data_IF_448532847041
#
_entry.id   IF_448532847041
#
_cell.length_a   1.000
_cell.length_b   1.000
_cell.length_c   1.000
_cell.angle_alpha   90.00
_cell.angle_beta   90.00
_cell.angle_gamma   90.00
#
_symmetry.space_group_name_H-M   'P 1'
#
loop_
_entity.id
_entity.type
_entity.pdbx_description
1 polymer ?
#
# COMPACT_ATOMS: atom_id res chain seq x y z
N UNK A 1 -4.03 5.36 5.24
CA UNK A 1 -3.51 5.09 4.06
C UNK A 1 -4.26 3.86 3.47
N UNK A 2 -4.28 3.50 1.97
CA UNK A 2 -4.42 2.71 1.21
C UNK A 2 -4.08 1.16 2.57
N UNK A 3 -4.59 -0.11 2.18
CA UNK A 3 -4.82 -0.98 2.85
C UNK A 3 -3.41 -1.46 2.20
N UNK A 4 -2.82 -2.64 2.74
CA UNK A 4 -2.23 -3.63 1.91
C UNK A 4 -2.84 -4.41 0.78
N UNK A 5 -4.18 -4.62 0.69
CA UNK A 5 -4.83 -5.00 -0.39
C UNK A 5 -4.85 -4.33 -1.39
N UNK A 6 -5.26 -2.89 -1.47
CA UNK A 6 -5.28 -1.99 -1.95
C UNK A 6 -3.40 -1.95 -3.47
N UNK A 7 -2.49 -1.83 -2.31
CA UNK A 7 -1.50 -2.65 -2.61
C UNK A 7 -1.05 -3.52 -3.56
N UNK A 8 -1.35 -4.55 -2.87
CA UNK A 8 -1.74 -5.87 -3.91
C UNK A 8 -2.60 -5.40 -4.89
N UNK A 9 -3.42 -5.03 -5.27
CA UNK A 9 -4.23 -5.04 -6.48
C UNK A 9 -3.50 -4.04 -7.36
N UNK A 10 -3.08 -2.71 -6.91
CA UNK A 10 -2.21 -2.22 -8.34
C UNK A 10 -1.33 -2.99 -8.64
N UNK A 11 -0.58 -4.08 -8.00
CA UNK A 11 0.74 -4.68 -7.94
C UNK A 11 0.33 -5.78 -8.93
N UNK A 12 -0.82 -6.16 -8.97
CA UNK A 12 -1.53 -7.08 -9.83
C UNK A 12 -1.97 -6.02 -11.42
N UNK A 13 -2.41 -4.80 -11.35
CA UNK A 13 -2.49 -3.68 -12.29
C UNK A 13 -1.06 -4.07 -12.89
N UNK A 14 -0.25 -3.61 -12.11
CA UNK A 14 1.20 -3.56 -12.95
C UNK A 14 1.75 -4.12 -13.90
N UNK A 15 2.06 -5.34 -13.46
CA UNK A 15 2.03 -6.62 -14.04
C UNK A 15 1.66 -6.97 -15.70
N UNK A 16 0.70 -6.53 -15.68
CA UNK A 16 -0.10 -6.37 -17.44
C UNK A 16 -0.49 -5.31 -17.89
N UNK A 17 0.19 -4.04 -17.29
CA UNK A 17 0.35 -2.62 -17.44
C UNK A 17 1.63 -2.82 -18.82
N UNK A 18 1.18 -1.45 -19.77
CA UNK A 18 1.77 -1.29 -20.78
C UNK A 18 3.03 -0.14 -21.00
N UNK A 19 2.93 0.68 -19.49
CA UNK A 19 3.99 1.22 -18.88
C UNK A 19 5.63 0.74 -18.92
N UNK A 20 5.14 -0.38 -18.09
CA UNK A 20 5.71 -1.35 -17.85
C UNK A 20 6.52 -2.32 -18.67
N UNK A 21 8.25 -1.58 -18.90
CA UNK A 21 8.43 -2.49 -20.57
C UNK A 21 8.50 -4.31 -19.62
N UNK A 22 8.57 -4.72 -21.11
CA UNK A 22 8.31 -6.73 -21.23
C UNK A 22 9.37 -7.15 -20.12
N UNK A 23 10.63 -6.55 -20.43
CA UNK A 23 11.40 -7.38 -19.60
C UNK A 23 11.39 -7.00 -17.72
N UNK A 24 11.51 -5.62 -17.56
CA UNK A 24 10.65 -5.50 -16.07
C UNK A 24 9.53 -6.37 -15.57
N UNK A 25 8.41 -6.38 -16.23
CA UNK A 25 7.07 -7.28 -16.14
C UNK A 25 7.92 -9.13 -15.92
N UNK A 26 8.88 -9.68 -16.80
CA UNK A 26 9.25 -10.74 -17.11
C UNK A 26 10.64 -11.13 -15.54
N UNK A 27 10.71 -10.12 -14.83
CA UNK A 27 11.68 -10.13 -14.13
C UNK A 27 10.82 -10.35 -12.86
N UNK A 28 9.95 -8.95 -12.99
CA UNK A 28 8.93 -8.99 -11.75
C UNK A 28 7.79 -10.49 -11.41
N UNK A 29 7.81 -10.85 -12.47
CA UNK A 29 6.67 -12.29 -12.61
C UNK A 29 7.82 -13.05 -12.31
N UNK A 30 8.87 -13.44 -12.65
CA UNK A 30 10.17 -14.24 -11.39
C UNK A 30 9.91 -14.59 -10.38
N UNK A 31 9.92 -12.96 -9.55
CA UNK A 31 10.22 -13.15 -8.23
C UNK A 31 8.87 -12.33 -7.98
N UNK A 32 7.89 -12.62 -8.10
CA UNK A 32 6.70 -12.11 -7.66
C UNK A 32 6.42 -12.02 -6.45
N UNK A 33 6.47 -13.02 -5.54
CA UNK A 33 6.06 -12.91 -4.43
C UNK A 33 7.21 -12.18 -3.44
N UNK A 34 8.04 -11.60 -3.88
CA UNK A 34 9.16 -10.95 -3.39
C UNK A 34 8.77 -9.27 -3.72
N UNK A 35 8.50 -9.23 -4.74
CA UNK A 35 7.98 -8.20 -5.23
C UNK A 35 6.58 -7.37 -4.28
N UNK A 36 5.55 -8.85 -4.22
CA UNK A 36 4.28 -8.97 -3.73
C UNK A 36 4.45 -8.23 -1.87
N UNK A 37 5.49 -8.94 -1.44
CA UNK A 37 6.06 -8.76 -0.07
C UNK A 37 6.75 -7.14 0.34
N UNK A 38 7.17 -6.69 -0.61
CA UNK A 38 8.11 -5.39 -0.98
C UNK A 38 6.65 -4.35 -0.88
N UNK A 39 5.54 -4.50 -1.37
CA UNK A 39 4.08 -3.87 -1.80
C UNK A 39 3.00 -3.65 -0.34
N UNK A 40 3.76 -4.65 0.50
CA UNK A 40 2.67 -4.55 2.29
C UNK A 40 3.75 -4.33 3.16
N UNK A 41 5.76 -4.59 2.63
CA UNK A 41 6.64 -4.41 3.95
C UNK A 41 6.75 -3.27 4.77
N UNK A 42 6.80 -2.33 4.30
CA UNK A 42 6.15 -0.66 4.79
C UNK A 42 5.23 -0.55 6.35
N UNK A 43 4.22 -1.42 5.66
CA UNK A 43 3.26 -2.05 7.02
C UNK A 43 3.69 -3.21 8.16
N UNK A 44 4.22 -3.46 7.95
CA UNK A 44 5.24 -4.30 8.83
C UNK A 44 5.78 -3.40 10.45
N UNK A 45 5.77 -2.11 10.31
CA UNK A 45 6.53 -1.82 11.40
C UNK A 45 5.67 -1.96 12.66
N UNK A 46 4.29 -2.31 12.72
CA UNK A 46 4.09 -2.90 13.78
C UNK A 46 4.19 -3.74 14.64
N UNK A 47 4.88 -4.79 13.81
CA UNK A 47 5.54 -6.08 14.37
C UNK A 47 6.86 -5.28 15.09
N UNK A 48 6.94 -4.56 15.52
CA UNK A 48 8.43 -3.64 16.21
C UNK A 48 7.85 -2.99 17.22
N UNK A 49 7.66 -3.15 18.36
CA UNK A 49 6.96 -2.25 19.06
C UNK A 49 7.52 -0.76 19.14
N UNK A 50 9.10 -0.62 18.97
CA UNK A 50 9.78 0.58 18.67
C UNK A 50 9.93 1.64 17.32
N UNK A 51 9.65 0.82 16.79
CA UNK A 51 9.50 1.11 14.99
C UNK A 51 8.31 2.44 14.51
N UNK A 52 8.11 3.24 14.12
CA UNK A 52 7.21 4.06 13.74
C UNK A 52 7.00 3.98 12.37
N UNK A 53 5.69 4.55 11.94
CA UNK A 53 5.67 4.63 10.55
C UNK A 53 6.49 5.36 9.97
N UNK A 54 6.75 6.39 10.56
CA UNK A 54 7.49 7.28 10.06
C UNK A 54 9.00 6.63 9.67
N UNK A 55 9.56 5.70 10.01
CA UNK A 55 10.54 4.89 10.39
C UNK A 55 10.85 4.26 9.10
N UNK A 56 9.94 3.33 8.69
CA UNK A 56 9.63 2.24 7.53
C UNK A 56 9.14 3.33 6.25
N UNK A 57 8.54 4.05 6.42
CA UNK A 57 7.68 5.29 5.36
C UNK A 57 8.60 6.46 4.66
N UNK A 58 9.82 6.73 5.61
CA UNK A 58 10.46 7.75 5.20
C UNK A 58 10.03 9.31 4.89
N UNK A 59 8.11 9.17 5.49
CA UNK A 59 7.91 10.18 5.40
C UNK A 59 7.21 11.15 6.60
N UNK A 60 6.96 11.59 7.36
CA UNK A 60 5.72 11.91 7.86
C UNK A 60 4.15 12.67 7.07
N UNK A 61 3.20 12.29 7.43
CA UNK A 61 1.82 13.13 7.20
C UNK A 61 1.65 14.73 7.15
N UNK A 62 1.97 15.03 5.63
CA UNK A 62 1.70 16.56 5.40
C UNK A 62 0.75 16.84 3.99
N UNK A 63 0.16 17.76 3.75
CA UNK A 63 -0.17 18.41 2.83
C UNK A 63 0.47 18.07 1.56
N UNK A 64 1.65 17.84 1.64
CA UNK A 64 3.26 17.53 0.13
C UNK A 64 4.20 16.95 0.83
N UNK A 65 4.48 15.69 0.16
CA UNK A 65 5.59 14.97 0.90
C UNK A 65 6.89 15.30 -0.05
N UNK A 66 7.95 15.77 0.68
CA UNK A 66 9.11 15.98 0.37
C UNK A 66 10.33 15.96 1.45
N UNK A 67 11.70 15.14 0.96
CA UNK A 67 11.32 14.95 -0.65
C UNK A 67 10.73 13.90 -1.07
N UNK A 68 10.51 13.09 -1.90
CA UNK A 68 10.00 11.78 -2.64
C UNK A 68 10.48 10.88 -1.37
N UNK A 69 9.58 9.88 -1.10
CA UNK A 69 9.85 8.91 0.06
C UNK A 69 10.63 7.81 -0.70
N UNK A 70 10.55 7.35 -1.55
CA UNK A 70 11.59 6.31 -2.84
C UNK A 70 12.76 6.95 -3.13
N UNK A 71 13.44 8.28 -3.07
CA UNK A 71 14.42 8.81 -2.99
C UNK A 71 14.87 9.01 -1.36
N UNK A 72 14.47 9.27 -0.35
CA UNK A 72 14.28 9.52 1.13
C UNK A 72 15.10 7.98 2.01
N UNK A 73 14.55 6.90 1.18
CA UNK A 73 15.10 5.72 1.31
C UNK A 73 16.42 5.03 1.11
N UNK A 74 16.63 5.54 -0.61
CA UNK A 74 17.83 5.49 -0.87
C UNK A 74 18.93 6.14 -0.84
N UNK A 75 18.54 7.42 -0.38
CA UNK A 75 19.81 8.04 -0.01
C UNK A 75 19.90 7.59 1.10
N UNK A 76 19.36 7.17 2.07
CA UNK A 76 19.40 6.48 3.67
C UNK A 76 20.00 5.80 3.86
N UNK A 77 19.58 4.51 2.84
CA UNK A 77 19.97 3.35 2.87
C UNK A 77 21.05 2.99 1.81
N UNK A 78 21.62 3.45 0.51
CA UNK A 78 22.20 3.08 -0.48
C UNK A 78 22.70 1.89 -0.87
N UNK A 79 22.82 0.86 0.44
CA UNK A 79 23.16 -0.44 -0.06
C UNK A 79 21.75 -1.19 -0.46
N UNK A 80 20.80 -0.60 -0.50
CA UNK A 80 19.52 -1.00 -1.17
C UNK A 80 19.05 -1.02 -2.47
N UNK A 81 20.23 -0.06 -3.30
CA UNK A 81 20.02 0.55 -4.29
C UNK A 81 20.35 -0.65 -5.74
N UNK A 82 19.30 -0.75 -6.49
CA UNK A 82 19.27 -1.93 -7.60
C UNK A 82 20.73 -2.59 -8.21
N UNK A 83 22.13 -1.08 -8.64
CA UNK A 83 22.91 -1.20 -8.82
C UNK A 83 24.02 -1.94 -7.82
N UNK A 84 23.69 -1.79 -6.31
CA UNK A 84 24.43 -2.46 -5.49
C UNK A 84 23.87 -3.75 -5.04
N UNK A 85 22.91 -3.99 -5.58
CA UNK A 85 22.31 -5.79 -4.69
C UNK A 85 22.84 -6.73 -6.01
N UNK A 86 23.39 -8.03 -5.24
CA UNK A 86 23.49 -9.09 -5.57
C UNK A 86 22.31 -9.88 -6.02
N UNK A 87 21.18 -9.73 -5.33
CA UNK A 87 20.32 -10.76 -5.23
C UNK A 87 18.73 -10.61 -5.69
N UNK A 88 18.85 -10.83 -6.79
CA UNK A 88 17.07 -10.46 -7.68
C UNK A 88 16.06 -10.33 -6.98
N UNK A 89 15.92 -11.54 -6.13
CA UNK A 89 14.23 -11.50 -5.18
C UNK A 89 14.62 -10.10 -4.13
N UNK A 90 15.69 -9.88 -3.81
CA UNK A 90 15.45 -8.57 -3.11
C UNK A 90 15.41 -7.52 -3.53
N UNK A 91 16.29 -7.21 -5.02
CA UNK A 91 15.47 -6.42 -5.75
C UNK A 91 14.17 -6.01 -5.60
N UNK A 92 13.82 -7.00 -6.66
CA UNK A 92 12.27 -7.54 -7.10
C UNK A 92 11.22 -6.86 -5.53
N UNK A 93 11.84 -7.16 -4.53
CA UNK A 93 11.34 -6.55 -3.06
C UNK A 93 11.71 -5.08 -2.89
N UNK A 94 12.55 -4.73 -3.46
CA UNK A 94 12.82 -3.23 -3.04
C UNK A 94 11.93 -2.44 -4.25
N UNK A 95 11.70 -2.97 -5.32
CA UNK A 95 11.03 -2.39 -6.46
C UNK A 95 9.68 -2.45 -5.86
N UNK A 96 8.83 -3.37 -4.72
CA UNK A 96 7.46 -3.15 -4.27
C UNK A 96 7.89 -2.24 -3.33
N UNK A 97 8.63 -2.22 -2.58
CA UNK A 97 8.78 -1.31 -1.32
C UNK A 97 8.59 0.00 -1.49
N UNK A 98 8.96 0.60 -3.07
CA UNK A 98 9.25 1.81 -3.63
C UNK A 98 7.78 2.17 -3.99
N UNK A 99 7.21 0.97 -4.91
CA UNK A 99 5.78 1.24 -4.96
C UNK A 99 4.99 1.40 -3.89
N UNK A 100 5.12 0.98 -2.88
CA UNK A 100 4.08 1.30 -1.94
C UNK A 100 3.91 2.45 -1.54
N UNK A 101 5.63 2.83 -0.85
CA UNK A 101 5.98 4.61 -0.62
C UNK A 101 5.39 5.42 -1.74
N UNK A 102 5.68 5.47 -3.07
CA UNK A 102 5.02 6.08 -4.25
C UNK A 102 3.23 6.13 -4.03
N UNK A 103 2.81 4.83 -3.60
CA UNK A 103 1.24 5.12 -3.18
C UNK A 103 1.08 5.96 -2.42
N UNK A 104 1.65 5.44 -1.34
CA UNK A 104 1.35 6.66 0.49
C UNK A 104 1.59 7.93 -0.05
N UNK A 105 2.70 8.07 -0.40
CA UNK A 105 2.98 9.67 -0.94
C UNK A 105 1.65 10.41 -1.56
N UNK A 106 1.28 9.36 -2.62
CA UNK A 106 0.39 10.39 -3.51
C UNK A 106 -1.18 10.39 -3.04
N UNK A 107 -1.12 9.18 -2.22
CA UNK A 107 -2.44 9.66 -0.81
C UNK A 107 -2.61 10.21 -0.10
N UNK A 108 -1.37 10.85 0.32
CA UNK A 108 -1.33 12.00 1.30
C UNK A 108 -1.73 13.18 0.93
N UNK A 109 -1.12 13.53 -0.36
CA UNK A 109 -1.01 14.67 -1.13
C UNK A 109 -2.60 14.76 -2.04
N UNK A 110 -3.18 13.52 -2.72
CA UNK A 110 -4.39 13.76 -3.43
C UNK A 110 -5.77 13.30 -2.62
N UNK A 111 -5.49 12.68 -1.78
CA UNK A 111 -6.79 11.99 -0.81
C UNK A 111 -7.25 12.74 0.41
N UNK A 112 -5.58 12.60 1.32
CA UNK A 112 -6.16 12.55 3.10
C UNK A 112 -6.30 14.14 3.33
N UNK A 113 -5.38 15.03 2.79
CA UNK A 113 -5.19 16.22 3.05
C UNK A 113 -6.23 16.69 2.07
N UNK A 114 -6.25 17.22 1.05
CA UNK A 114 -7.57 17.82 0.41
C UNK A 114 -8.85 17.48 0.82
N UNK A 115 -8.93 15.97 0.50
CA UNK A 115 -10.69 15.82 1.12
C UNK A 115 -10.83 15.42 2.75
N UNK A 116 -10.18 15.72 3.41
CA UNK A 116 -10.42 15.35 4.74
C UNK A 116 -9.30 16.15 6.15
N UNK A 117 -8.41 16.14 5.63
CA UNK A 117 -7.66 17.21 6.71
C UNK A 117 -7.70 18.56 6.66
N UNK A 118 -7.92 19.25 5.58
CA UNK A 118 -7.95 20.72 4.99
C UNK A 118 -9.10 20.85 5.14
N UNK A 119 -10.13 20.14 5.18
CA UNK A 119 -11.95 20.26 4.81
C UNK A 119 -12.26 21.41 5.54
N UNK A 120 -13.41 21.72 5.81
CA UNK A 120 -14.38 22.10 7.17
C UNK A 120 -15.33 21.85 6.80
N UNK A 121 -15.80 21.07 6.10
CA UNK A 121 -17.56 20.78 5.85
C UNK A 121 -18.04 19.96 7.07
N UNK A 122 -17.68 19.20 8.31
CA UNK A 122 -17.77 18.68 9.23
C UNK A 122 -16.33 18.63 10.14
N UNK A 123 -17.07 18.41 11.81
CA UNK A 123 -15.70 18.49 12.99
C UNK A 123 -14.74 17.19 11.85
N UNK A 124 -13.90 17.37 13.12
CA UNK A 124 -12.78 16.09 12.99
C UNK A 124 -13.17 14.59 13.13
N UNK A 125 -14.06 14.16 13.71
CA UNK A 125 -14.63 13.13 14.15
C UNK A 125 -15.21 12.45 12.89
N UNK A 126 -15.94 13.16 12.68
CA UNK A 126 -17.05 13.14 10.98
C UNK A 126 -16.13 12.64 10.02
N UNK A 127 -15.22 13.77 9.77
CA UNK A 127 -13.99 13.70 8.71
C UNK A 127 -13.13 12.45 8.75
N UNK A 128 -12.78 12.45 10.23
CA UNK A 128 -12.44 10.68 10.08
C UNK A 128 -12.85 9.48 10.05
N UNK A 129 -13.98 9.53 10.35
CA UNK A 129 -15.35 8.81 9.86
C UNK A 129 -15.19 7.81 8.90
N UNK A 130 -15.49 9.23 8.15
CA UNK A 130 -16.04 9.19 6.37
C UNK A 130 -14.30 8.82 5.76
N UNK A 131 -13.36 9.16 6.03
CA UNK A 131 -12.17 8.89 5.82
C UNK A 131 -11.92 7.44 5.90
N UNK A 132 -12.15 6.61 7.15
CA UNK A 132 -11.86 5.00 7.29
C UNK A 132 -13.28 4.51 6.51
N UNK A 133 -14.08 5.29 6.45
CA UNK A 133 -15.44 4.60 5.82
C UNK A 133 -14.05 4.09 4.11
N UNK A 134 -14.38 5.67 3.50
CA UNK A 134 -13.63 5.11 2.27
C UNK A 134 -12.22 4.21 2.50
N UNK A 135 -11.04 3.97 3.09
CA UNK A 135 -10.74 3.04 3.13
C UNK A 135 -11.17 1.69 3.12
N UNK A 136 -12.26 1.24 4.08
CA UNK A 136 -13.22 0.44 4.28
C UNK A 136 -13.65 -0.39 2.93
N UNK A 137 -13.95 1.02 2.23
CA UNK A 137 -14.96 0.62 0.90
C UNK A 137 -13.59 -0.05 -0.08
N UNK A 138 -12.85 1.01 -0.30
CA UNK A 138 -11.87 0.64 -1.52
C UNK A 138 -10.98 -1.56 -0.64
N UNK A 139 -10.78 -1.33 0.70
CA UNK A 139 -9.81 -2.55 1.07
C UNK A 139 -11.22 -3.63 0.89
N UNK A 140 -12.70 -3.54 1.13
CA UNK A 140 -13.65 -4.36 0.54
C UNK A 140 -13.58 -4.94 -1.27
N UNK A 141 -13.66 -3.62 -1.87
CA UNK A 141 -13.35 -3.77 -3.63
C UNK A 141 -11.78 -4.40 -4.08
N UNK A 142 -10.77 -4.20 -3.79
CA UNK A 142 -9.61 -4.29 -3.77
C UNK A 142 -9.41 -5.97 -3.39
N UNK A 143 -9.70 -6.20 -2.14
CA UNK A 143 -9.70 -7.39 -1.78
C UNK A 143 -10.38 -8.76 -2.53
N UNK A 144 -11.80 -8.06 -3.58
CA UNK A 144 -12.52 -9.19 -4.49
C UNK A 144 -12.06 -8.89 -5.66
N UNK A 145 -10.28 -8.56 -5.89
CA UNK A 145 -10.07 -8.85 -7.25
C UNK A 145 -8.93 -9.69 -6.89
N UNK A 146 -8.11 -10.01 -5.71
CA UNK A 146 -7.24 -10.44 -5.58
C UNK A 146 -6.95 -11.80 -5.88
N UNK A 147 -5.80 -12.46 -6.69
CA UNK A 147 -5.63 -13.20 -7.62
C UNK A 147 -5.54 -14.49 -5.97
N UNK A 148 -6.22 -15.71 -5.77
CA UNK A 148 -5.56 -16.71 -4.44
C UNK A 148 -3.99 -16.80 -5.19
N UNK A 149 -3.97 -17.43 -5.98
CA UNK A 149 -2.06 -17.66 -6.24
C UNK A 149 -1.41 -16.14 -5.40
N UNK A 150 -1.75 -15.01 -4.91
CA UNK A 150 -0.93 -14.20 -4.39
C UNK A 150 -0.52 -14.80 -2.85
N UNK A 151 -1.18 -15.52 -2.32
CA UNK A 151 -0.70 -16.06 -0.98
C UNK A 151 0.42 -17.04 -0.88
N UNK A 152 -0.24 -17.84 -1.81
CA UNK A 152 1.12 -19.24 -2.54
C UNK A 152 1.97 -18.30 -2.67
N UNK A 153 2.47 -17.23 -3.50
CA UNK A 153 3.20 -16.66 -4.08
C UNK A 153 4.06 -15.68 -2.72
N UNK A 154 3.29 -15.30 -2.29
CA UNK A 154 4.05 -14.59 -0.74
C UNK A 154 3.82 -15.39 0.58
N UNK A 155 3.72 -16.70 0.50
CA UNK A 155 4.01 -17.66 1.34
C UNK A 155 5.41 -17.94 1.49
N UNK A 156 6.09 -18.66 0.14
CA UNK A 156 7.24 -18.97 -0.49
C UNK A 156 8.36 -17.75 -0.23
N UNK A 157 8.38 -16.71 0.11
CA UNK A 157 9.01 -15.80 0.50
C UNK A 157 9.85 -15.57 1.09
N UNK A 158 11.01 -16.15 1.67
CA UNK A 158 11.98 -15.99 2.96
C UNK A 158 13.55 -15.00 2.86
N UNK A 159 12.74 -13.85 3.39
CA UNK A 159 13.54 -12.75 3.47
C UNK A 159 15.39 -12.61 3.90
N UNK A 160 16.24 -12.74 3.44
CA UNK A 160 17.77 -12.93 4.62
C UNK A 160 18.45 -11.73 4.56
N UNK A 161 18.34 -10.84 5.74
CA UNK A 161 18.96 -9.61 5.68
C UNK A 161 18.35 -8.87 4.49
N UNK A 162 16.99 -8.61 3.98
CA UNK A 162 16.52 -7.99 2.73
C UNK A 162 16.59 -6.10 3.18
N UNK A 163 16.14 -5.86 4.57
CA UNK A 163 16.49 -4.51 4.85
C UNK A 163 17.20 -4.32 6.18
N UNK A 164 17.89 -2.79 6.40
CA UNK A 164 18.93 -3.03 7.29
C UNK A 164 17.93 -2.21 8.33
N UNK A 165 16.75 -1.92 8.34
CA UNK A 165 16.09 -0.83 9.17
C UNK A 165 15.04 -1.77 9.75
N UNK A 166 14.63 -2.88 9.04
CA UNK A 166 13.13 -3.61 9.62
C UNK A 166 13.42 -4.95 9.57
N UNK A 167 14.02 -5.70 10.53
CA UNK A 167 14.36 -7.33 10.88
C UNK A 167 13.42 -8.28 10.18
N UNK A 168 13.96 -9.23 9.61
CA UNK A 168 13.64 -10.56 8.66
C UNK A 168 12.43 -11.18 9.70
N UNK A 169 12.12 -11.12 10.82
CA UNK A 169 11.42 -11.65 11.91
C UNK A 169 10.04 -11.03 11.59
N UNK A 170 10.03 -9.22 11.67
CA UNK A 170 9.03 -8.60 11.77
C UNK A 170 8.53 -8.68 10.20
N UNK A 171 8.97 -8.80 8.81
CA UNK A 171 8.84 -9.24 7.49
C UNK A 171 8.18 -10.80 7.20
N UNK A 172 8.35 -11.61 8.16
CA UNK A 172 7.62 -12.76 8.28
C UNK A 172 6.27 -12.68 8.96
N UNK A 173 6.65 -12.17 9.88
CA UNK A 173 5.10 -12.23 11.00
C UNK A 173 4.34 -11.37 10.10
N UNK A 174 4.56 -10.54 9.30
CA UNK A 174 3.83 -9.68 8.31
C UNK A 174 2.57 -10.22 6.94
N UNK A 175 3.98 -10.89 6.71
CA UNK A 175 3.76 -11.76 5.24
C UNK A 175 2.58 -12.96 5.74
N UNK A 176 3.00 -13.59 7.31
CA UNK A 176 2.30 -14.37 7.23
C UNK A 176 0.65 -14.54 7.66
N UNK A 177 0.55 -12.99 8.47
CA UNK A 177 -0.45 -12.24 9.31
C UNK A 177 -1.44 -12.23 7.13
N UNK A 178 -0.80 -11.27 6.24
CA UNK A 178 -1.51 -11.09 5.11
C UNK A 178 -1.84 -12.39 4.91
N UNK A 179 -0.87 -13.39 4.22
CA UNK A 179 -1.32 -14.63 3.78
C UNK A 179 -2.17 -15.45 4.29
N UNK A 180 -2.28 -15.30 5.50
CA UNK A 180 -3.74 -15.74 6.35
C UNK A 180 -5.16 -15.34 6.34
N UNK A 181 -4.85 -13.98 5.78
CA UNK A 181 -6.13 -12.80 5.64
C UNK A 181 -6.74 -13.61 3.55
N UNK A 182 -5.81 -13.79 3.01
CA UNK A 182 -5.93 -13.37 1.30
C UNK A 182 -6.02 -15.21 0.72
N UNK A 183 -5.95 -16.08 1.37
CA UNK A 183 -5.43 -17.66 1.12
C UNK A 183 -7.19 -18.00 0.68
N UNK A 184 -7.29 -19.11 -0.34
CA UNK A 184 -8.58 -19.58 -0.36
C UNK A 184 -9.03 -20.02 1.43
N UNK A 185 -10.64 -19.27 1.40
CA UNK A 185 -10.75 -19.64 3.23
C UNK A 185 -10.60 -18.77 4.36
N UNK A 186 -9.38 -18.03 4.08
CA UNK A 186 -9.02 -16.72 4.71
C UNK A 186 -10.37 -15.96 5.53
N UNK A 187 -9.83 -15.16 6.56
CA UNK A 187 -10.91 -14.30 7.18
C UNK A 187 -9.98 -12.93 6.59
N UNK A 188 -10.58 -12.20 6.34
CA UNK A 188 -9.88 -10.06 6.37
C UNK A 188 -10.36 -9.89 7.77
N UNK A 189 -9.54 -9.36 8.05
CA UNK A 189 -9.80 -8.32 9.65
C UNK A 189 -9.57 -6.96 9.09
N UNK A 190 -9.48 -6.63 8.36
CA UNK A 190 -9.42 -5.42 7.87
C UNK A 190 -10.30 -4.43 8.48
N UNK A 191 -11.57 -4.82 8.58
CA UNK A 191 -13.12 -3.99 8.69
C UNK A 191 -13.04 -3.68 10.23
N UNK A 192 -12.67 -5.11 10.92
CA UNK A 192 -12.59 -4.93 12.30
C UNK A 192 -11.40 -4.22 12.52
N UNK A 193 -10.32 -4.21 12.17
CA UNK A 193 -9.17 -3.05 12.44
C UNK A 193 -9.51 -1.62 12.42
N UNK A 194 -9.98 -1.31 11.35
CA UNK A 194 -10.97 -0.05 11.30
C UNK A 194 -11.61 0.35 12.04
N UNK A 195 -12.49 -0.61 12.69
CA UNK A 195 -13.40 -0.13 13.36
C UNK A 195 -13.28 0.50 14.78
N UNK A 196 -11.53 -0.11 15.02
CA UNK A 196 -11.16 0.02 16.32
C UNK A 196 -10.73 1.68 16.38
N UNK A 197 -10.63 2.66 15.28
CA UNK A 197 -9.99 3.80 15.04
C UNK A 197 -11.00 4.86 14.69
N UNK A 198 -12.03 4.21 14.75
CA UNK A 198 -13.56 5.25 14.87
C UNK A 198 -14.38 5.15 16.15
N UNK A 199 -15.40 5.94 16.71
CA UNK A 199 -16.50 6.15 17.77
C UNK A 199 -17.62 5.40 17.17
N UNK A 200 -17.71 4.92 15.99
CA UNK A 200 -18.79 4.48 15.47
C UNK A 200 -18.73 2.84 15.48
N UNK A 201 -17.59 2.38 15.45
CA UNK A 201 -17.22 1.22 15.60
C UNK A 201 -17.06 0.53 14.40
N UNK A 202 -16.91 -0.77 14.48
CA UNK A 202 -16.99 -1.97 13.30
C UNK A 202 -18.60 -1.92 12.64
N UNK A 203 -19.89 -1.79 13.47
CA UNK A 203 -20.88 -1.59 13.09
C UNK A 203 -21.42 -0.63 12.58
N UNK A 204 -20.79 0.71 12.63
CA UNK A 204 -21.32 1.90 12.11
C UNK A 204 -20.72 2.54 10.67
N UNK A 205 -19.23 1.47 10.73
CA UNK A 205 -18.54 1.14 8.98
C UNK A 205 -19.73 0.20 8.30
N UNK A 206 -19.59 -0.62 8.62
CA UNK A 206 -20.16 -2.02 8.10
C UNK A 206 -21.90 -1.43 7.86
N UNK A 207 -22.73 -0.49 8.71
CA UNK A 207 -24.01 -0.08 8.76
C UNK A 207 -24.13 1.55 7.21
N UNK A 208 -22.95 1.58 6.98
CA UNK A 208 -22.52 2.60 5.85
C UNK A 208 -22.56 1.74 4.52
N UNK A 209 -21.24 1.16 4.87
CA UNK A 209 -20.78 -0.01 3.17
C UNK A 209 -21.99 -0.90 2.95
N UNK A 210 -22.91 -1.42 3.49
CA UNK A 210 -24.10 -2.30 3.56
C UNK A 210 -25.44 -1.50 2.87
N UNK A 211 -25.09 -0.22 2.49
CA UNK A 211 -26.28 0.87 1.76
C UNK A 211 -25.84 2.19 1.00
N UNK A 212 -26.34 1.36 -0.27
CA UNK A 212 -25.66 2.24 -1.30
C UNK A 212 -26.18 3.66 -1.07
N UNK A 213 -27.32 3.82 -0.88
CA UNK A 213 -28.12 4.84 -0.52
C UNK A 213 -27.30 5.83 0.77
N UNK A 214 -26.76 5.18 1.53
CA UNK A 214 -25.89 6.05 2.31
C UNK A 214 -24.36 6.09 2.16
N UNK A 215 -23.90 5.22 1.22
CA UNK A 215 -22.88 6.17 0.84
C UNK A 215 -22.71 7.07 -0.14
N UNK A 216 -23.86 6.70 -0.75
CA UNK A 216 -24.06 8.12 -1.92
C UNK A 216 -24.02 9.57 -1.12
N UNK A 217 -24.92 9.24 0.07
CA UNK A 217 -25.49 10.62 0.56
C UNK A 217 -24.28 10.90 1.66
N UNK A 218 -24.01 10.46 2.11
CA UNK A 218 -22.52 10.12 3.16
C UNK A 218 -20.76 10.85 3.02
N UNK A 219 -20.17 9.72 2.10
CA UNK A 219 -19.57 9.59 1.54
C UNK A 219 -18.99 10.64 0.38
N UNK A 220 -20.12 9.83 -0.94
CA UNK A 220 -19.47 10.18 -2.16
C UNK A 220 -20.32 11.95 -2.38
N UNK A 221 -20.92 12.10 -1.34
CA UNK A 221 -21.79 13.70 -1.79
C UNK A 221 -20.29 14.73 -1.38
N UNK A 222 -19.53 14.29 -0.60
CA UNK A 222 -18.28 14.64 0.09
C UNK A 222 -17.23 14.44 -0.85
N UNK A 223 -16.58 13.55 -1.24
CA UNK A 223 -15.80 13.08 -1.90
C UNK A 223 -15.76 12.24 -3.09
N UNK A 224 -16.42 12.34 -4.06
CA UNK A 224 -17.04 11.81 -5.63
C UNK A 224 -15.84 10.66 -5.80
N UNK A 225 -16.79 9.25 -5.89
CA UNK A 225 -16.16 8.16 -6.86
C UNK A 225 -15.17 9.05 -8.25
N UNK A 226 -15.33 10.02 -8.79
CA UNK A 226 -14.51 10.68 -9.47
C UNK A 226 -13.44 10.94 -9.24
N UNK A 227 -13.30 11.99 -7.84
CA UNK A 227 -12.25 12.14 -7.74
C UNK A 227 -10.99 11.26 -7.10
N UNK A 228 -11.98 9.97 -6.61
CA UNK A 228 -11.14 9.21 -6.01
C UNK A 228 -10.46 8.24 -6.87
N UNK A 229 -11.20 8.27 -8.68
CA UNK A 229 -10.88 7.37 -9.67
C UNK A 229 -9.33 8.14 -10.07
N UNK A 230 -9.27 9.64 -9.93
CA UNK A 230 -8.26 10.29 -10.19
C UNK A 230 -7.33 10.26 -9.55
N UNK A 231 -7.34 10.31 -7.94
CA UNK A 231 -6.33 10.50 -7.10
C UNK A 231 -5.76 8.62 -7.41
N UNK A 232 -6.48 7.85 -7.57
CA UNK A 232 -6.12 6.45 -7.74
C UNK A 232 -5.23 6.24 -8.91
N UNK A 233 -5.52 6.99 -10.12
CA UNK A 233 -4.38 7.15 -11.16
C UNK A 233 -3.65 7.80 -10.29
N UNK A 234 -3.35 8.98 -10.40
CA UNK A 234 -1.99 9.35 -10.07
C UNK A 234 -1.28 8.68 -8.96
N UNK A 235 -1.88 7.88 -8.06
CA UNK A 235 -1.18 7.44 -7.23
C UNK A 235 -0.32 5.65 -8.12
N UNK A 236 -1.08 5.09 -9.08
CA UNK A 236 -0.91 4.29 -9.81
C UNK A 236 0.53 4.99 -10.54
N UNK A 237 0.37 5.81 -11.52
CA UNK A 237 1.35 6.59 -12.28
C UNK A 237 2.64 6.22 -11.59
N UNK A 238 2.97 7.19 -10.02
CA UNK A 238 3.69 7.04 -9.33
C UNK A 238 4.72 5.94 -9.09
N UNK A 239 3.38 5.10 -8.64
CA UNK A 239 3.90 3.39 -8.58
C UNK A 239 4.63 3.06 -9.92
N UNK A 240 4.07 3.37 -11.09
CA UNK A 240 4.64 2.71 -12.28
C UNK A 240 6.08 3.67 -12.91
N UNK A 241 6.25 4.77 -12.46
CA UNK A 241 7.84 5.74 -11.64
C UNK A 241 8.61 5.32 -11.54
N UNK A 242 8.24 5.05 -10.06
CA UNK A 242 9.23 4.25 -9.03
C UNK A 242 9.68 3.09 -9.28
N UNK A 243 8.75 1.72 -10.02
CA UNK A 243 9.40 0.70 -10.05
C UNK A 243 10.12 0.46 -11.62
N UNK A 244 10.35 1.20 -12.24
CA UNK A 244 10.63 1.61 -13.53
C UNK A 244 11.93 2.04 -13.18
N UNK A 245 12.01 3.33 -12.79
CA UNK A 245 13.09 4.07 -12.39
C UNK A 245 14.38 3.10 -11.85
N UNK A 246 13.92 2.76 -10.63
CA UNK A 246 14.55 1.69 -9.21
C UNK A 246 15.01 0.35 -10.68
N UNK A 247 14.04 -0.68 -11.51
CA UNK A 247 14.69 -1.52 -12.02
C UNK A 247 15.94 -1.03 -13.79
N UNK A 248 15.11 -0.01 -13.67
CA UNK A 248 16.69 0.61 -14.65
C UNK A 248 17.82 0.75 -14.59
N UNK A 249 18.42 0.81 -13.60
CA UNK A 249 19.47 0.94 -12.56
C UNK A 249 19.91 -0.69 -12.88
N UNK A 250 19.62 -1.73 -12.71
CA UNK A 250 20.14 -2.71 -12.51
C UNK A 250 20.72 -3.00 -13.94
N UNK A 251 20.15 -2.51 -14.92
CA UNK A 251 20.35 -2.74 -16.37
C UNK A 251 21.74 -1.88 -17.23
N UNK A 252 21.49 -0.74 -16.06
CA UNK A 252 22.97 -0.14 -16.62
C UNK A 252 24.44 -0.57 -15.67
#
# INVERSE_FOLDING_TARGET
MPTPFTHLAKAQRLIDDSRVSSEHKRFLRQFWGAFLLGNIAPDAHHEVETLKREDTHFFHYRPRVFPPPEQAILDQHPEITASVLGNSAQAAFVAGYLAHLAVDAAWCEEVLFPGFLLEDWADNATRHFLFVTLLAFMDGRDYEILPPEHAVALADVSPQYWLPFLPDTALVRWRDTIVAQIRPGGTRQSLQIMGRTVSSGYHGLAAILDSTTRLDAELWSRYPPTQLAGAEETAYQRMCASVRVYLDTMIS
#
